data_IF_199925491759
#
_entry.id   IF_199925491759
#
_cell.length_a   1.000
_cell.length_b   1.000
_cell.length_c   1.000
_cell.angle_alpha   90.00
_cell.angle_beta   90.00
_cell.angle_gamma   90.00
#
_symmetry.space_group_name_H-M   'P 1'
#
loop_
_entity.id
_entity.type
_entity.pdbx_description
1 polymer ?
#
# COMPACT_ATOMS: atom_id res chain seq x y z
N UNK A 1 13.53 1.91 16.15
CA UNK A 1 12.99 1.34 14.94
C UNK A 1 13.72 1.36 13.71
N UNK A 2 14.24 0.24 13.56
CA UNK A 2 15.12 0.14 11.85
C UNK A 2 14.28 0.28 10.92
N UNK A 3 14.68 1.20 9.74
CA UNK A 3 14.41 1.05 8.80
C UNK A 3 14.81 0.92 7.79
N UNK A 4 14.83 -0.62 6.68
CA UNK A 4 15.53 -1.20 6.14
C UNK A 4 14.58 -1.01 4.24
N UNK A 5 15.69 -0.99 3.69
CA UNK A 5 15.10 -0.74 1.99
C UNK A 5 15.69 -1.82 1.34
N UNK A 6 14.56 -2.86 0.58
CA UNK A 6 14.75 -3.74 0.42
C UNK A 6 14.38 -3.70 -1.40
N UNK A 7 14.23 -2.78 -1.69
CA UNK A 7 14.11 -2.47 -3.49
C UNK A 7 15.28 -2.59 -3.99
N UNK A 8 16.71 -2.23 -3.67
CA UNK A 8 17.51 -1.80 -3.99
C UNK A 8 18.29 -3.49 -4.06
N UNK A 9 17.52 -4.60 -3.93
CA UNK A 9 17.88 -5.86 -3.92
C UNK A 9 16.60 -6.89 -4.88
N UNK A 10 16.07 -5.82 -5.76
CA UNK A 10 14.55 -6.50 -6.27
C UNK A 10 13.60 -7.41 -5.80
N UNK A 11 13.60 -6.65 -4.03
CA UNK A 11 12.41 -7.04 -3.31
C UNK A 11 11.17 -5.63 -3.21
N UNK A 12 10.16 -6.33 -3.13
CA UNK A 12 9.17 -5.31 -2.20
C UNK A 12 9.21 -5.79 -0.59
N UNK A 13 8.93 -4.46 0.22
CA UNK A 13 8.78 -4.85 1.61
C UNK A 13 7.70 -5.87 1.72
N UNK A 14 6.75 -5.92 1.34
CA UNK A 14 5.84 -7.11 1.56
C UNK A 14 6.47 -8.58 1.14
N UNK A 15 7.32 -8.81 -0.10
CA UNK A 15 7.71 -9.80 -0.44
C UNK A 15 9.17 -10.62 0.42
N UNK A 16 10.22 -9.36 0.90
CA UNK A 16 10.89 -9.50 2.36
C UNK A 16 9.99 -10.05 3.54
N UNK A 17 8.96 -9.36 3.64
CA UNK A 17 8.55 -9.70 4.70
C UNK A 17 7.79 -11.03 4.93
N UNK A 18 6.89 -11.48 3.92
CA UNK A 18 6.89 -13.01 3.87
C UNK A 18 7.99 -13.86 3.98
N UNK A 19 8.80 -13.92 3.59
CA UNK A 19 10.40 -14.56 3.28
C UNK A 19 11.24 -14.67 4.48
N UNK A 20 11.41 -13.67 4.96
CA UNK A 20 11.51 -13.43 6.64
C UNK A 20 10.67 -13.70 7.90
N UNK A 21 9.23 -14.12 7.45
CA UNK A 21 8.21 -14.86 8.26
C UNK A 21 8.41 -16.07 8.15
N UNK A 22 7.99 -16.16 6.98
CA UNK A 22 8.15 -18.36 6.41
C UNK A 22 9.15 -18.82 6.67
N UNK A 23 10.71 -18.08 6.14
CA UNK A 23 11.98 -18.72 6.04
C UNK A 23 13.05 -18.88 7.45
N UNK A 24 12.67 -17.66 8.01
CA UNK A 24 13.56 -17.55 8.96
C UNK A 24 12.93 -16.79 10.52
N UNK A 25 11.63 -16.91 10.38
CA UNK A 25 10.77 -16.79 11.52
C UNK A 25 10.79 -15.55 12.10
N UNK A 26 10.98 -14.16 11.46
CA UNK A 26 11.52 -13.03 11.85
C UNK A 26 9.52 -11.83 11.91
N UNK A 27 9.60 -11.45 12.24
CA UNK A 27 8.04 -10.71 11.91
C UNK A 27 8.69 -9.44 12.38
N UNK A 28 8.04 -8.59 10.97
CA UNK A 28 8.70 -6.93 10.89
C UNK A 28 7.19 -6.69 11.15
N UNK A 29 7.61 -5.36 11.99
CA UNK A 29 6.30 -4.31 12.46
C UNK A 29 5.57 -3.98 11.29
N UNK A 30 5.99 -3.73 10.07
CA UNK A 30 6.03 -3.07 8.86
C UNK A 30 6.11 -3.47 7.70
N UNK A 31 5.83 -3.33 6.68
CA UNK A 31 6.39 -3.32 5.37
C UNK A 31 5.26 -2.35 4.45
N UNK A 32 6.03 -2.12 3.25
CA UNK A 32 5.35 -1.22 2.09
C UNK A 32 5.67 -1.51 0.91
N UNK A 33 6.17 -0.93 -0.21
CA UNK A 33 6.67 -1.14 -2.16
C UNK A 33 7.93 -1.54 -1.62
N UNK A 34 8.29 -0.98 -0.31
CA UNK A 34 9.81 -0.56 -0.17
C UNK A 34 10.54 -0.82 0.26
N UNK A 35 10.63 -0.68 1.63
CA UNK A 35 10.97 -1.22 2.95
C UNK A 35 10.24 -2.15 4.10
N UNK A 36 10.93 -2.73 4.83
CA UNK A 36 10.89 -3.12 5.69
C UNK A 36 11.20 -2.15 7.35
N UNK A 37 10.26 -2.80 8.62
CA UNK A 37 10.33 -2.00 9.50
C UNK A 37 10.54 -2.77 10.77
N UNK A 38 11.59 -3.04 11.37
CA UNK A 38 11.65 -3.31 12.71
C UNK A 38 11.69 -3.11 14.10
N UNK A 39 11.43 -3.36 15.16
CA UNK A 39 10.92 -2.80 16.19
C UNK A 39 11.93 -3.67 17.00
N UNK A 40 13.01 -2.66 17.34
CA UNK A 40 13.91 -3.41 18.25
C UNK A 40 13.53 -2.71 19.75
N UNK A 41 13.17 -3.54 21.10
CA UNK A 41 12.61 -3.13 22.37
C UNK A 41 13.95 -3.48 23.19
N UNK A 42 13.51 -3.21 24.56
CA UNK A 42 14.40 -4.00 25.84
C UNK A 42 13.71 -5.54 26.21
N UNK A 43 12.82 -6.08 25.35
CA UNK A 43 12.61 -7.27 25.20
C UNK A 43 14.05 -8.41 24.11
N UNK A 44 14.52 -7.31 23.10
CA UNK A 44 15.38 -7.92 22.50
C UNK A 44 16.83 -9.00 23.13
N UNK A 45 17.23 -9.82 22.62
CA UNK A 45 18.52 -10.08 22.71
C UNK A 45 19.23 -10.34 22.13
N UNK A 46 20.39 -10.83 22.47
CA UNK A 46 21.57 -11.07 21.19
C UNK A 46 21.46 -11.77 20.14
N UNK A 47 20.58 -13.15 20.67
CA UNK A 47 20.45 -13.92 19.95
C UNK A 47 19.27 -13.65 19.34
N UNK A 48 18.12 -12.90 19.15
CA UNK A 48 16.99 -12.57 18.43
C UNK A 48 17.27 -11.07 17.27
N UNK A 49 18.72 -10.76 17.74
CA UNK A 49 19.03 -9.68 17.20
C UNK A 49 20.14 -10.15 15.91
N UNK A 50 20.94 -11.81 16.13
CA UNK A 50 21.55 -11.99 15.40
C UNK A 50 20.78 -12.59 14.30
N UNK A 51 19.90 -13.95 14.54
CA UNK A 51 18.94 -14.35 13.54
C UNK A 51 18.19 -13.05 12.60
N UNK A 52 17.92 -11.62 12.93
CA UNK A 52 17.64 -10.88 11.95
C UNK A 52 19.02 -10.24 11.16
N UNK A 53 20.10 -10.47 11.75
CA UNK A 53 21.19 -10.20 11.25
C UNK A 53 21.26 -11.26 9.67
N UNK A 54 21.17 -12.52 10.05
CA UNK A 54 22.04 -13.54 9.84
C UNK A 54 20.41 -13.50 8.20
N UNK A 55 19.43 -13.34 8.53
CA UNK A 55 18.22 -13.47 7.65
C UNK A 55 18.22 -12.41 6.48
N UNK A 56 18.74 -11.08 7.02
CA UNK A 56 18.81 -9.74 6.38
C UNK A 56 20.50 -10.08 5.16
N UNK A 57 21.51 -10.16 5.99
CA UNK A 57 22.44 -10.78 4.78
C UNK A 57 21.83 -12.36 3.93
N UNK A 58 21.16 -13.49 4.33
CA UNK A 58 20.76 -14.24 3.58
C UNK A 58 19.97 -13.72 2.25
N UNK A 59 18.72 -13.07 2.75
CA UNK A 59 17.90 -12.10 1.66
C UNK A 59 18.30 -11.40 0.82
N UNK A 60 19.92 -10.55 1.19
CA UNK A 60 20.55 -9.65 0.22
C UNK A 60 21.24 -10.74 -0.88
N UNK A 61 21.95 -11.97 -0.32
CA UNK A 61 22.84 -12.49 -0.99
C UNK A 61 21.73 -13.09 -2.18
N UNK A 62 20.78 -13.36 -1.81
CA UNK A 62 20.19 -14.66 -3.12
C UNK A 62 19.10 -13.88 -3.51
N UNK A 63 18.88 -12.82 -3.44
CA UNK A 63 17.64 -11.66 -3.98
C UNK A 63 18.14 -10.77 -5.14
N UNK A 64 19.53 -10.33 -4.54
CA UNK A 64 20.42 -9.47 -5.36
C UNK A 64 20.01 -9.32 -6.90
N UNK A 65 19.07 -8.81 -7.54
CA UNK A 65 18.52 -8.95 -8.98
C UNK A 65 19.69 -7.44 -9.73
N UNK A 66 19.91 -7.28 -10.36
CA UNK A 66 20.91 -6.49 -11.55
C UNK A 66 19.27 -5.56 -11.89
N UNK A 67 18.44 -5.98 -12.26
CA UNK A 67 17.40 -5.26 -13.12
C UNK A 67 16.01 -4.86 -12.34
N UNK A 68 16.42 -3.99 -11.34
CA UNK A 68 16.19 -3.29 -10.55
C UNK A 68 14.63 -2.33 -11.41
N UNK A 69 13.82 -2.67 -12.85
CA UNK A 69 13.07 -1.86 -13.57
C UNK A 69 11.59 -2.11 -13.04
N UNK A 70 11.28 -3.30 -12.20
CA UNK A 70 9.80 -3.20 -11.77
C UNK A 70 9.62 -2.76 -10.80
N UNK A 71 9.89 -1.80 -10.10
CA UNK A 71 10.00 -1.10 -8.65
C UNK A 71 9.62 0.66 -9.29
N UNK A 72 10.46 0.73 -10.34
CA UNK A 72 10.42 2.38 -10.58
C UNK A 72 9.54 2.73 -11.79
N UNK A 73 8.53 1.88 -11.87
CA UNK A 73 8.04 1.80 -12.90
C UNK A 73 6.17 2.52 -12.56
N UNK A 74 5.80 2.99 -11.56
CA UNK A 74 4.88 3.44 -10.70
C UNK A 74 5.31 4.23 -9.70
N UNK A 75 5.54 5.24 -10.32
CA UNK A 75 5.14 7.12 -9.32
C UNK A 75 4.08 6.63 -8.39
N UNK A 76 4.29 6.91 -6.61
CA UNK A 76 2.86 8.05 -6.33
C UNK A 76 1.95 8.55 -6.97
N UNK A 77 0.81 8.80 -7.25
CA UNK A 77 -0.15 9.89 -7.72
C UNK A 77 0.44 11.56 -7.53
N UNK A 78 0.88 12.28 -8.43
CA UNK A 78 1.52 13.12 -7.77
C UNK A 78 0.44 14.43 -7.54
N UNK A 79 0.70 15.19 -6.74
CA UNK A 79 -0.14 15.85 -5.76
C UNK A 79 -1.16 15.26 -5.38
N UNK A 80 -2.07 16.48 -4.37
CA UNK A 80 -3.41 15.80 -3.95
C UNK A 80 -4.34 15.97 -5.03
N UNK A 81 -5.36 14.79 -4.95
CA UNK A 81 -7.07 15.00 -5.75
C UNK A 81 -7.41 16.02 -5.10
N UNK A 82 -8.07 16.13 -6.44
CA UNK A 82 -9.12 17.11 -7.04
C UNK A 82 -10.29 17.25 -6.26
N UNK A 83 -10.32 17.76 -4.47
CA UNK A 83 -11.78 18.59 -4.01
C UNK A 83 -13.03 19.06 -4.47
N UNK A 84 -14.21 18.06 -4.63
CA UNK A 84 -15.09 18.89 -5.77
C UNK A 84 -16.07 19.67 -4.90
N UNK A 85 -16.95 18.89 -3.38
CA UNK A 85 -17.47 18.81 -2.82
C UNK A 85 -16.55 18.56 -0.90
N UNK A 86 -16.93 19.25 0.23
CA UNK A 86 -16.51 18.92 1.55
C UNK A 86 -16.43 17.23 1.83
N UNK A 87 -16.07 16.80 2.55
CA UNK A 87 -15.97 15.18 2.99
C UNK A 87 -17.86 15.40 3.76
N UNK A 88 -17.93 16.34 4.20
CA UNK A 88 -19.52 16.30 4.99
C UNK A 88 -20.24 15.76 4.55
N UNK A 89 -20.33 16.77 3.38
CA UNK A 89 -21.32 16.35 2.21
C UNK A 89 -21.01 15.22 1.28
N UNK A 90 -20.00 15.05 0.70
CA UNK A 90 -20.20 13.76 0.36
C UNK A 90 -20.46 12.35 1.00
N UNK A 91 -19.99 12.45 2.28
CA UNK A 91 -20.34 11.40 3.47
C UNK A 91 -21.60 11.06 3.39
N UNK A 92 -22.44 12.61 3.91
CA UNK A 92 -24.25 12.83 4.04
C UNK A 92 -24.97 12.56 2.97
N UNK A 93 -24.36 12.20 1.46
CA UNK A 93 -25.40 12.60 0.52
C UNK A 93 -26.32 11.13 0.31
N UNK A 94 -27.37 11.34 -0.20
CA UNK A 94 -28.41 9.84 -0.54
C UNK A 94 -28.12 9.82 -1.90
N UNK A 95 -27.54 10.73 -2.80
CA UNK A 95 -27.46 10.64 -4.39
C UNK A 95 -26.27 9.97 -4.55
N UNK A 96 -26.35 8.53 -4.52
CA UNK A 96 -25.19 7.56 -4.22
C UNK A 96 -25.23 6.38 -5.73
N UNK A 97 -24.48 6.09 -6.31
CA UNK A 97 -24.66 5.22 -7.61
C UNK A 97 -23.31 4.28 -7.19
N UNK A 98 -23.36 2.66 -7.11
CA UNK A 98 -22.24 2.07 -7.54
C UNK A 98 -21.40 1.78 -8.86
N UNK A 99 -20.50 2.19 -8.57
CA UNK A 99 -19.92 1.67 -9.94
C UNK A 99 -19.03 0.91 -10.52
N UNK A 100 -18.23 0.28 -11.37
CA UNK A 100 -16.76 -0.55 -11.12
C UNK A 100 -16.04 0.34 -10.85
N UNK A 101 -14.56 -0.07 -10.87
CA UNK A 101 -13.51 0.82 -10.34
C UNK A 101 -13.32 1.88 -11.36
N UNK A 102 -13.20 1.61 -12.64
CA UNK A 102 -13.18 1.88 -13.99
C UNK A 102 -14.12 2.38 -14.30
N UNK A 103 -15.24 2.27 -14.07
CA UNK A 103 -16.08 3.61 -14.22
C UNK A 103 -16.09 4.69 -13.13
N UNK A 104 -15.86 4.28 -12.15
CA UNK A 104 -15.70 5.46 -11.19
C UNK A 104 -14.59 6.65 -11.25
N UNK A 105 -13.40 6.10 -12.17
CA UNK A 105 -12.68 7.16 -12.68
C UNK A 105 -13.52 8.50 -13.45
N UNK A 106 -13.12 9.75 -12.99
CA UNK A 106 -13.24 11.06 -13.43
C UNK A 106 -14.87 11.51 -12.79
N UNK A 107 -15.38 10.21 -11.40
CA UNK A 107 -16.47 10.72 -11.30
C UNK A 107 -16.22 10.92 -9.24
N UNK A 108 -16.89 11.75 -8.45
CA UNK A 108 -16.68 12.35 -7.14
C UNK A 108 -17.04 10.96 -6.14
N UNK A 109 -15.77 10.56 -5.41
CA UNK A 109 -15.97 9.39 -4.61
C UNK A 109 -17.39 10.13 -2.85
N UNK A 110 -17.75 8.99 -2.79
CA UNK A 110 -18.33 9.17 -1.79
C UNK A 110 -17.96 8.18 -0.48
N UNK A 111 -16.59 7.37 -1.12
CA UNK A 111 -15.91 6.73 0.51
C UNK A 111 -14.54 6.57 0.27
N UNK A 112 -13.68 6.45 1.34
CA UNK A 112 -12.22 6.51 1.21
C UNK A 112 -11.63 5.33 0.56
N UNK A 113 -10.41 5.43 -0.13
CA UNK A 113 -9.78 4.50 -0.36
C UNK A 113 -8.54 4.87 -0.04
N UNK A 114 -8.49 3.86 0.93
CA UNK A 114 -7.04 3.49 1.88
C UNK A 114 -6.10 2.55 1.66
N UNK A 115 -5.04 3.04 1.06
CA UNK A 115 -3.91 1.90 0.34
C UNK A 115 -3.04 1.33 2.14
N UNK A 116 -3.12 -0.19 2.32
CA UNK A 116 -2.64 -0.66 3.56
C UNK A 116 -1.67 -1.18 3.25
N UNK A 117 -0.18 -1.20 4.17
CA UNK A 117 0.20 -0.13 4.60
C UNK A 117 0.23 1.02 3.61
N UNK A 118 0.24 1.73 3.90
CA UNK A 118 0.67 2.69 5.04
C UNK A 118 -0.40 3.08 6.01
N UNK A 119 -1.64 2.74 5.54
CA UNK A 119 -2.60 3.18 6.10
C UNK A 119 -3.32 4.40 6.12
N UNK A 120 -2.78 5.32 4.99
CA UNK A 120 -3.17 6.96 4.83
C UNK A 120 -3.82 7.30 4.00
N UNK A 121 -5.42 7.69 3.76
CA UNK A 121 -6.08 8.01 2.56
C UNK A 121 -5.52 8.08 1.49
N UNK A 122 -5.85 7.53 0.32
CA UNK A 122 -5.18 7.82 -1.29
C UNK A 122 -6.62 9.10 -1.50
N UNK A 123 -7.61 8.37 -1.59
CA UNK A 123 -9.21 9.13 -1.74
C UNK A 123 -9.69 9.44 -0.58
N UNK A 124 -10.40 10.86 -0.12
CA UNK A 124 -11.77 10.75 0.37
C UNK A 124 -12.72 10.80 -0.05
N UNK A 125 -13.89 11.17 0.66
CA UNK A 125 -15.24 11.55 0.13
C UNK A 125 -14.90 12.50 -0.53
N UNK A 126 -15.49 13.17 -1.35
CA UNK A 126 -15.63 14.19 -2.39
C UNK A 126 -14.79 14.87 -3.07
N UNK A 127 -13.72 13.68 -2.94
CA UNK A 127 -12.62 14.06 -4.40
C UNK A 127 -13.09 13.75 -5.97
N UNK A 128 -12.06 13.90 -6.79
CA UNK A 128 -12.59 12.83 -8.33
C UNK A 128 -11.34 11.37 -8.22
N UNK A 129 -11.71 10.41 -8.42
CA UNK A 129 -10.65 9.09 -8.75
C UNK A 129 -10.37 9.90 -10.47
N UNK A 130 -9.06 10.16 -10.47
CA UNK A 130 -8.42 9.83 -11.63
C UNK A 130 -7.65 8.66 -12.14
N UNK A 131 -7.27 8.49 -13.49
CA UNK A 131 -6.90 7.10 -14.23
C UNK A 131 -5.69 6.90 -13.10
N UNK A 132 -4.76 7.82 -12.58
CA UNK A 132 -3.29 7.41 -12.13
C UNK A 132 -3.73 7.02 -11.09
N UNK A 133 -4.56 7.55 -10.42
CA UNK A 133 -4.86 6.85 -9.03
C UNK A 133 -4.79 5.19 -8.81
N UNK A 134 -6.22 5.15 -9.51
CA UNK A 134 -6.56 3.34 -10.54
C UNK A 134 -5.65 2.96 -10.57
N UNK A 135 -4.24 3.34 -11.81
CA UNK A 135 -3.03 2.89 -11.89
C UNK A 135 -2.49 2.23 -10.47
N UNK A 136 -2.32 3.02 -10.22
CA UNK A 136 -0.91 3.06 -8.62
C UNK A 136 -1.93 2.15 -8.01
N UNK A 137 -3.38 1.88 -7.36
CA UNK A 137 -3.81 0.89 -6.80
C UNK A 137 -3.81 -0.08 -7.09
N UNK A 138 -3.91 -0.65 -8.30
CA UNK A 138 -3.86 -1.67 -8.87
C UNK A 138 -2.10 -2.14 -9.24
N UNK A 139 -1.74 -1.30 -9.00
CA UNK A 139 0.04 -2.09 -8.73
C UNK A 139 0.55 -2.06 -7.37
N UNK A 140 -0.07 -1.45 -6.61
CA UNK A 140 -0.34 -1.37 -4.86
C UNK A 140 -0.95 -3.05 -4.59
N UNK A 141 -2.03 -3.32 -4.88
CA UNK A 141 -2.52 -4.25 -4.82
C UNK A 141 -1.81 -5.81 -5.54
N UNK A 142 -1.03 -5.68 -7.10
CA UNK A 142 -0.45 -6.42 -7.28
C UNK A 142 1.03 -6.79 -6.66
N UNK A 143 1.93 -5.99 -5.99
CA UNK A 143 3.23 -6.19 -4.86
C UNK A 143 2.26 -6.36 -3.46
N UNK A 144 1.37 -7.07 -3.08
CA UNK A 144 0.95 -7.79 -2.34
C UNK A 144 0.59 -6.82 -0.97
N UNK A 145 0.02 -4.92 -1.43
CA UNK A 145 -1.05 -4.78 -0.65
C UNK A 145 -2.43 -4.71 -0.76
N UNK A 146 -3.37 -4.15 0.07
CA UNK A 146 -4.72 -4.12 0.41
C UNK A 146 -5.19 -2.90 0.62
N UNK A 147 -6.40 -2.84 0.53
CA UNK A 147 -6.96 -1.76 0.62
C UNK A 147 -8.21 -1.44 1.73
N UNK A 148 -8.69 -0.06 2.25
CA UNK A 148 -9.08 -0.53 3.54
C UNK A 148 -9.85 0.77 2.80
N UNK A 149 -11.27 1.07 3.52
CA UNK A 149 -12.26 2.31 3.59
C UNK A 149 -13.34 2.31 2.71
N UNK A 150 -13.38 1.66 1.85
CA UNK A 150 -14.16 0.89 0.65
C UNK A 150 -15.24 -0.40 1.40
N UNK A 151 -16.54 0.04 0.79
CA UNK A 151 -17.91 -0.55 0.89
C UNK A 151 -17.81 -1.74 0.29
N UNK A 152 -17.12 -2.24 -0.80
CA UNK A 152 -16.48 -3.40 -1.25
C UNK A 152 -15.79 -4.02 -0.91
N UNK A 153 -15.54 -4.78 0.11
CA UNK A 153 -14.09 -5.95 0.65
C UNK A 153 -13.34 -6.16 -0.46
N UNK A 154 -14.03 -6.61 -1.79
CA UNK A 154 -13.61 -7.41 -2.38
C UNK A 154 -12.66 -5.83 -3.70
N UNK A 155 -12.27 -5.17 -3.16
CA UNK A 155 -12.18 -3.53 -4.16
C UNK A 155 -12.69 -3.85 -5.72
N UNK A 156 -14.09 -4.45 -6.10
CA UNK A 156 -14.54 -4.47 -7.81
C UNK A 156 -15.22 -3.07 -7.63
N UNK A 157 -15.64 -2.44 -6.35
CA UNK A 157 -16.97 -1.44 -7.36
C UNK A 157 -16.49 -0.38 -5.84
N UNK A 158 -17.07 0.82 -6.70
CA UNK A 158 -16.58 2.27 -5.87
C UNK A 158 -17.86 2.71 -6.13
N UNK A 159 -18.55 3.53 -4.73
CA UNK A 159 -19.33 4.23 -4.74
C UNK A 159 -19.39 5.79 -5.18
N UNK A 160 -19.90 6.90 -6.18
CA UNK A 160 -19.68 7.52 -6.37
C UNK A 160 -20.98 8.68 -6.69
N UNK A 161 -20.78 9.93 -6.13
CA UNK A 161 -22.53 11.10 -6.29
C UNK A 161 -22.96 10.45 -7.99
N UNK A 162 -24.45 10.48 -7.65
CA UNK A 162 -25.05 10.63 -8.96
C UNK A 162 -25.51 11.86 -8.82
N UNK A 163 -25.41 12.08 -10.24
CA UNK A 163 -25.31 13.70 -10.82
C UNK A 163 -26.99 14.19 -11.49
#
# INVERSE_FOLDING_TARGET
>A
KLIIRVNDIGLSGFKASEILRSEYKVEVEFADLRQIICSLTIADTEYTIDLLIDALHHLSKHHRQTDHTDFMRIKLPDGLPRSVINVRDAYFTTKTRRVSLDEGVGHVLVESIIPYPPGVPLLVPGEIMEQHHLDFLRYFLDKGGYLVGMADPNFRTVSIVDT
#
